data_IF_779837227780
#
_entry.id   IF_779837227780
#
_cell.length_a   1.000
_cell.length_b   1.000
_cell.length_c   1.000
_cell.angle_alpha   90.00
_cell.angle_beta   90.00
_cell.angle_gamma   90.00
#
_symmetry.space_group_name_H-M   'P 1'
#
loop_
_entity.id
_entity.type
_entity.pdbx_description
1 polymer ?
#
# COMPACT_ATOMS: atom_id res chain seq x y z
N UNK A 1 30.06 -12.25 -37.95
CA UNK A 1 28.97 -11.49 -36.89
C UNK A 1 29.61 -11.78 -35.49
N UNK A 2 30.26 -10.82 -34.94
CA UNK A 2 30.57 -11.08 -33.40
C UNK A 2 29.19 -11.18 -32.25
N UNK A 3 28.58 -12.20 -32.31
CA UNK A 3 27.31 -11.33 -31.30
C UNK A 3 27.53 -10.73 -30.59
N UNK A 4 27.07 -9.44 -30.34
CA UNK A 4 27.10 -8.24 -29.30
C UNK A 4 25.97 -8.90 -28.04
N UNK A 5 26.85 -9.84 -27.47
CA UNK A 5 26.06 -10.04 -26.44
C UNK A 5 26.67 -9.29 -25.11
N UNK A 6 25.94 -9.29 -24.29
CA UNK A 6 26.23 -8.41 -22.98
C UNK A 6 27.23 -9.10 -21.85
N UNK A 7 28.37 -8.64 -21.54
CA UNK A 7 29.22 -10.08 -20.95
C UNK A 7 28.52 -10.22 -19.37
N UNK A 8 29.10 -11.14 -18.85
CA UNK A 8 28.25 -11.66 -17.82
C UNK A 8 29.42 -11.82 -17.33
N UNK A 9 30.04 -11.44 -16.25
CA UNK A 9 30.80 -11.20 -15.25
C UNK A 9 30.50 -11.83 -13.57
N UNK A 10 31.68 -11.87 -13.07
CA UNK A 10 31.55 -12.56 -11.28
C UNK A 10 31.59 -11.12 -10.92
N UNK A 11 30.14 -11.06 -9.69
CA UNK A 11 30.14 -9.78 -8.80
C UNK A 11 31.05 -9.60 -8.34
N UNK A 12 31.96 -10.50 -7.20
CA UNK A 12 32.97 -9.96 -6.35
C UNK A 12 34.21 -8.92 -7.22
N UNK A 13 34.25 -9.54 -8.64
CA UNK A 13 35.39 -8.82 -9.17
C UNK A 13 35.11 -7.19 -9.08
N UNK A 14 34.02 -7.10 -9.40
CA UNK A 14 33.24 -5.26 -9.04
C UNK A 14 33.07 -4.91 -7.52
N UNK A 15 32.92 -5.71 -6.46
CA UNK A 15 32.42 -5.32 -5.10
C UNK A 15 33.85 -5.31 -4.69
N UNK A 16 33.29 -5.14 -3.15
CA UNK A 16 34.26 -5.12 -1.94
C UNK A 16 33.42 -5.02 -0.78
N UNK A 17 34.06 -6.00 0.73
CA UNK A 17 33.04 -6.58 1.44
C UNK A 17 33.89 -4.91 2.38
N UNK A 18 32.93 -4.36 3.42
CA UNK A 18 33.13 -3.67 4.39
C UNK A 18 32.78 -4.32 5.72
N UNK A 19 33.85 -3.79 6.68
CA UNK A 19 33.69 -4.70 8.17
C UNK A 19 33.78 -3.26 9.09
N UNK A 20 33.73 -1.95 8.45
CA UNK A 20 34.20 -0.84 9.93
C UNK A 20 32.69 -1.03 11.05
N UNK A 21 33.46 -1.06 11.97
CA UNK A 21 32.77 -1.19 12.99
C UNK A 21 32.30 0.60 13.75
N UNK A 22 31.02 0.65 14.14
CA UNK A 22 30.53 1.31 14.83
C UNK A 22 31.83 2.71 15.67
N UNK A 23 32.26 3.70 15.71
CA UNK A 23 33.15 4.20 16.48
C UNK A 23 32.40 5.76 17.39
N UNK A 24 31.35 5.98 16.59
CA UNK A 24 30.77 6.80 16.87
C UNK A 24 28.94 6.88 17.40
N UNK A 25 28.41 7.01 18.50
CA UNK A 25 27.40 7.15 19.29
C UNK A 25 26.13 8.15 18.60
N UNK A 26 26.50 8.80 17.57
CA UNK A 26 25.93 9.61 17.22
C UNK A 26 25.04 9.86 15.65
N UNK A 27 25.43 8.74 14.91
CA UNK A 27 24.79 8.03 14.11
C UNK A 27 23.72 7.51 13.88
N UNK A 28 22.88 7.38 13.10
CA UNK A 28 21.41 6.91 12.82
C UNK A 28 21.19 5.48 12.52
N UNK A 29 20.53 4.86 13.07
CA UNK A 29 20.72 3.29 13.23
C UNK A 29 19.26 2.74 12.56
N UNK A 30 19.92 2.12 11.32
CA UNK A 30 18.61 1.31 10.46
C UNK A 30 18.59 -0.28 10.27
N UNK A 31 17.90 -0.74 10.06
CA UNK A 31 17.32 -2.17 10.12
C UNK A 31 17.40 -2.12 8.49
N UNK A 32 17.26 -3.12 7.49
CA UNK A 32 17.12 -3.44 6.30
C UNK A 32 16.04 -4.64 6.24
N UNK A 33 15.17 -4.38 4.82
CA UNK A 33 14.25 -5.37 4.88
C UNK A 33 14.12 -5.04 2.85
N UNK A 34 12.92 -5.88 2.39
CA UNK A 34 13.05 -5.75 0.96
C UNK A 34 12.57 -5.04 0.41
N UNK A 35 11.46 -3.67 1.16
CA UNK A 35 11.26 -2.23 0.71
C UNK A 35 12.14 -1.41 1.03
N UNK A 36 13.23 -1.26 1.81
CA UNK A 36 14.12 -0.62 2.07
C UNK A 36 14.79 -0.59 3.81
N UNK A 37 15.16 0.55 4.36
CA UNK A 37 15.70 0.85 5.43
C UNK A 37 14.31 1.00 6.40
N UNK A 38 14.72 0.83 7.32
CA UNK A 38 13.34 0.44 8.65
C UNK A 38 14.32 1.30 10.05
N UNK A 39 13.55 2.14 10.51
CA UNK A 39 13.93 2.22 12.04
C UNK A 39 14.19 1.30 12.80
N UNK A 40 15.11 1.09 14.01
CA UNK A 40 15.78 -0.38 14.52
C UNK A 40 14.29 -0.47 15.40
N UNK A 41 14.10 -1.76 16.05
CA UNK A 41 13.34 -2.39 16.43
C UNK A 41 13.84 -2.03 17.97
N UNK A 42 15.01 -2.17 18.57
CA UNK A 42 15.34 -1.96 20.08
C UNK A 42 15.42 -0.25 20.15
N UNK A 43 15.52 0.07 20.98
CA UNK A 43 15.54 1.84 21.09
C UNK A 43 17.29 1.81 22.26
N UNK A 44 17.44 0.81 22.78
CA UNK A 44 18.56 0.64 23.71
C UNK A 44 19.58 -0.41 23.53
N UNK A 45 20.11 -0.14 22.77
CA UNK A 45 21.03 -1.76 22.08
C UNK A 45 22.70 -1.02 22.34
N UNK A 46 23.61 -1.81 22.91
CA UNK A 46 24.96 -1.65 22.76
C UNK A 46 25.44 -1.11 21.30
N UNK A 47 25.48 -0.60 20.75
CA UNK A 47 25.71 -0.04 19.23
C UNK A 47 27.18 -0.48 18.90
N UNK A 48 28.48 -0.58 19.83
CA UNK A 48 29.71 -0.33 19.62
C UNK A 48 30.29 -1.80 18.70
N UNK A 49 29.26 -2.73 18.32
CA UNK A 49 29.44 -3.66 17.47
C UNK A 49 28.63 -3.76 16.15
N UNK A 50 28.12 -2.77 16.26
CA UNK A 50 27.57 -2.17 14.60
C UNK A 50 28.42 -1.88 13.68
N UNK A 51 28.13 -2.54 12.66
CA UNK A 51 28.50 -2.33 11.18
C UNK A 51 27.84 -0.38 10.91
N UNK A 52 29.15 0.16 10.36
CA UNK A 52 28.93 1.46 9.47
C UNK A 52 28.86 1.50 8.20
N UNK A 53 27.82 1.68 7.59
CA UNK A 53 27.70 2.04 5.94
C UNK A 53 27.64 3.40 5.67
N UNK A 54 27.92 4.09 4.37
CA UNK A 54 27.57 5.06 3.90
C UNK A 54 27.34 5.00 2.88
N UNK A 55 26.81 6.48 2.18
CA UNK A 55 26.23 6.53 1.01
C UNK A 55 26.68 5.53 -0.29
N UNK A 56 25.77 4.52 -1.20
CA UNK A 56 26.11 3.85 -1.96
C UNK A 56 26.33 2.93 -1.70
N UNK A 57 26.73 2.36 -0.35
CA UNK A 57 26.49 0.51 -0.06
C UNK A 57 25.70 0.33 0.08
N UNK A 58 25.53 -1.15 -0.33
CA UNK A 58 24.46 -2.15 0.20
C UNK A 58 24.68 -3.08 1.48
N UNK A 59 23.60 -2.80 2.43
CA UNK A 59 23.28 -3.30 3.57
C UNK A 59 22.10 -4.63 3.09
N UNK A 60 22.55 -6.00 3.58
CA UNK A 60 21.76 -6.81 3.76
C UNK A 60 21.64 -8.11 5.14
N UNK A 61 20.94 -8.52 5.33
CA UNK A 61 20.55 -9.50 6.38
C UNK A 61 20.88 -11.24 5.79
N UNK A 62 22.01 -11.35 5.83
CA UNK A 62 22.50 -12.62 5.23
C UNK A 62 21.58 -13.98 5.80
N UNK A 63 20.94 -13.98 6.76
CA UNK A 63 20.03 -15.10 6.78
C UNK A 63 18.32 -14.60 6.50
N UNK A 64 18.16 -13.79 5.56
CA UNK A 64 16.45 -13.58 4.94
C UNK A 64 16.77 -12.73 3.78
N UNK A 65 17.68 -13.17 2.76
CA UNK A 65 18.38 -13.60 1.41
C UNK A 65 16.99 -14.13 0.77
N UNK A 66 16.32 -15.14 1.33
CA UNK A 66 15.40 -15.68 0.99
C UNK A 66 14.16 -14.71 0.07
N UNK A 67 13.84 -13.84 1.11
CA UNK A 67 13.14 -12.83 1.10
C UNK A 67 13.41 -11.32 0.30
N UNK A 68 14.70 -11.65 -0.24
CA UNK A 68 15.26 -9.98 -0.58
C UNK A 68 15.79 -9.08 0.49
N UNK A 69 16.33 -9.45 1.20
CA UNK A 69 16.23 -8.40 2.69
C UNK A 69 17.64 -7.64 2.45
N UNK A 70 17.91 -7.22 1.11
CA UNK A 70 19.03 -6.09 0.75
C UNK A 70 18.52 -5.02 0.31
N UNK A 71 19.62 -4.05 0.76
CA UNK A 71 19.40 -2.03 0.07
C UNK A 71 20.70 -1.84 -0.19
N UNK A 72 20.25 -0.62 -1.44
CA UNK A 72 21.00 0.18 -1.46
C UNK A 72 20.96 1.59 -0.82
N UNK A 73 22.27 2.32 -0.20
CA UNK A 73 22.04 3.25 0.99
C UNK A 73 22.08 4.57 -0.23
N UNK A 74 21.05 4.88 -0.50
CA UNK A 74 20.87 6.19 -1.59
C UNK A 74 20.39 6.90 -0.74
N UNK A 75 20.79 7.48 0.31
CA UNK A 75 19.46 8.18 1.02
C UNK A 75 20.46 9.03 2.23
N UNK A 76 21.64 8.44 3.16
CA UNK A 76 22.31 9.12 4.07
C UNK A 76 24.12 8.54 4.04
N UNK A 77 24.82 10.00 4.18
CA UNK A 77 26.15 9.40 4.27
C UNK A 77 26.40 9.36 5.33
N UNK A 78 26.20 8.69 6.39
CA UNK A 78 26.28 7.69 7.42
C UNK A 78 25.83 6.93 8.21
N UNK A 79 25.73 5.82 8.25
CA UNK A 79 24.64 4.92 9.50
C UNK A 79 25.31 4.02 9.81
N UNK A 80 24.21 3.26 10.88
CA UNK A 80 25.16 2.12 11.24
C UNK A 80 23.85 1.11 11.60
N UNK A 81 24.40 -0.34 11.23
CA UNK A 81 23.38 -1.35 11.30
C UNK A 81 23.75 -2.58 12.12
N UNK A 82 22.94 -3.45 12.70
CA UNK A 82 23.15 -4.30 13.12
C UNK A 82 24.48 -5.20 12.66
N UNK A 83 24.91 -5.70 13.88
CA UNK A 83 26.58 -6.89 13.50
C UNK A 83 26.54 -8.27 12.96
N UNK A 84 24.74 -8.10 12.91
CA UNK A 84 24.11 -9.50 12.10
C UNK A 84 24.50 -8.82 10.11
N UNK A 85 24.40 -7.97 10.72
CA UNK A 85 24.38 -7.64 8.60
C UNK A 85 25.60 -7.42 7.92
N UNK A 86 25.32 -7.58 6.56
CA UNK A 86 26.55 -7.47 5.85
C UNK A 86 26.47 -6.14 5.04
N UNK A 87 27.78 -5.61 4.60
CA UNK A 87 27.79 -4.79 3.82
C UNK A 87 28.96 -4.69 2.70
N UNK A 88 28.63 -4.34 1.44
CA UNK A 88 29.45 -4.07 0.10
C UNK A 88 29.13 -3.49 -0.16
N UNK A 89 29.99 -2.45 -1.02
CA UNK A 89 30.49 -1.63 -1.94
C UNK A 89 31.04 -1.54 -3.64
N UNK A 90 30.31 -0.88 -4.35
CA UNK A 90 31.10 -1.25 -5.97
C UNK A 90 32.44 -0.35 -5.88
N UNK A 91 33.41 -1.10 -6.38
CA UNK A 91 34.73 -0.67 -6.42
C UNK A 91 35.38 0.55 -7.59
N UNK A 92 34.60 0.53 -8.26
CA UNK A 92 34.57 1.44 -9.18
C UNK A 92 33.29 1.53 -10.17
N UNK A 93 32.17 2.67 -9.75
CA UNK A 93 30.66 3.45 -10.02
C UNK A 93 31.14 4.13 -11.45
N UNK A 94 31.90 4.19 -11.90
CA UNK A 94 32.60 4.33 -13.49
C UNK A 94 32.34 3.23 -14.85
N UNK A 95 32.01 1.84 -13.74
CA UNK A 95 31.81 0.52 -14.83
C UNK A 95 30.50 0.22 -13.94
N UNK A 96 29.97 0.09 -12.94
CA UNK A 96 29.13 -0.72 -12.64
C UNK A 96 28.19 0.43 -11.75
N UNK A 97 27.03 1.10 -11.58
CA UNK A 97 26.09 2.14 -11.86
C UNK A 97 25.52 1.15 -10.35
N UNK A 98 25.71 1.81 -9.13
CA UNK A 98 25.01 1.58 -7.70
C UNK A 98 23.43 0.94 -8.00
N UNK A 99 22.59 1.94 -8.36
CA UNK A 99 21.25 1.81 -8.53
C UNK A 99 20.88 0.56 -10.07
N UNK A 100 21.79 0.31 -11.00
CA UNK A 100 21.78 -0.73 -11.48
C UNK A 100 22.41 -2.24 -10.68
N UNK A 101 22.87 -1.94 -10.45
CA UNK A 101 23.02 -3.06 -9.23
C UNK A 101 21.92 -3.57 -8.62
N UNK A 102 21.40 -2.20 -7.68
CA UNK A 102 20.45 -2.52 -6.97
C UNK A 102 19.23 -3.00 -8.00
N UNK A 103 18.74 -2.80 -9.32
CA UNK A 103 17.65 -2.99 -9.61
C UNK A 103 17.57 -4.77 -10.16
N UNK A 104 18.61 -4.89 -10.39
CA UNK A 104 19.51 -6.38 -11.29
C UNK A 104 19.18 -7.35 -9.79
N UNK A 105 19.74 -6.42 -7.99
CA UNK A 105 19.43 -7.76 -7.16
C UNK A 105 18.21 -7.68 -6.71
N UNK A 106 17.26 -6.66 -6.87
CA UNK A 106 15.87 -6.89 -6.49
C UNK A 106 14.97 -7.86 -7.76
N UNK A 107 15.59 -8.57 -7.85
CA UNK A 107 14.53 -9.33 -9.18
C UNK A 107 14.09 -10.25 -8.35
N UNK A 108 13.21 -11.52 -8.18
CA UNK A 108 12.56 -12.75 -7.74
C UNK A 108 13.97 -14.32 -8.03
N UNK A 109 14.37 -13.67 -9.03
CA UNK A 109 15.45 -14.79 -9.28
C UNK A 109 16.89 -14.73 -8.47
N UNK A 110 17.33 -13.48 -8.17
CA UNK A 110 18.55 -13.40 -7.39
C UNK A 110 17.69 -13.86 -5.89
N UNK A 111 16.66 -13.26 -5.31
CA UNK A 111 16.35 -14.04 -4.33
C UNK A 111 16.15 -15.87 -4.12
N UNK A 112 15.72 -16.24 -5.31
CA UNK A 112 15.82 -17.68 -5.51
C UNK A 112 17.51 -17.88 -5.49
N UNK A 113 18.25 -17.55 -6.51
CA UNK A 113 19.72 -17.78 -6.09
C UNK A 113 20.43 -18.09 -4.84
N UNK A 114 20.12 -17.13 -4.12
CA UNK A 114 20.49 -16.51 -2.65
C UNK A 114 20.32 -18.14 -1.59
N UNK A 115 18.63 -18.02 -1.64
CA UNK A 115 18.02 -19.35 -1.36
C UNK A 115 18.30 -20.63 -1.71
N UNK A 116 18.97 -21.24 -2.91
CA UNK A 116 19.67 -22.27 -2.99
C UNK A 116 21.15 -22.39 -2.90
N UNK A 117 21.59 -21.09 -2.60
CA UNK A 117 23.04 -21.01 -2.14
C UNK A 117 22.99 -21.34 -0.45
N UNK A 118 22.15 -20.61 0.77
CA UNK A 118 22.01 -21.00 1.37
C UNK A 118 21.39 -22.54 1.92
N UNK A 119 20.79 -23.15 0.75
CA UNK A 119 20.57 -24.31 1.36
C UNK A 119 21.20 -25.11 1.63
N UNK A 120 20.88 -26.04 2.68
CA UNK A 120 21.32 -27.08 2.95
C UNK A 120 22.92 -26.65 3.91
N UNK A 121 22.76 -25.67 4.48
CA UNK A 121 23.62 -24.85 5.68
C UNK A 121 22.66 -24.98 7.13
N UNK A 122 23.42 -25.13 8.02
CA UNK A 122 22.68 -25.03 9.11
C UNK A 122 22.17 -24.24 9.78
N UNK A 123 21.90 -23.03 8.73
CA UNK A 123 21.34 -21.54 9.12
C UNK A 123 21.27 -20.78 7.75
N UNK A 124 21.25 -21.24 6.27
CA UNK A 124 20.50 -20.94 5.75
C UNK A 124 20.87 -19.35 5.34
N UNK A 125 22.50 -18.89 5.84
CA UNK A 125 23.15 -18.06 5.85
C UNK A 125 23.41 -17.42 3.89
N UNK A 126 23.23 -16.45 3.42
CA UNK A 126 23.94 -16.42 2.07
C UNK A 126 25.11 -15.20 2.06
N UNK A 127 26.01 -15.21 2.38
CA UNK A 127 27.07 -14.20 2.66
C UNK A 127 27.43 -13.20 1.52
N UNK A 128 28.32 -12.80 1.65
CA UNK A 128 29.22 -11.53 0.34
C UNK A 128 29.44 -12.52 -0.46
N UNK A 129 30.75 -13.68 0.77
CA UNK A 129 31.41 -14.48 -0.21
C UNK A 129 30.59 -15.28 -0.96
N UNK A 130 29.27 -15.48 -0.60
CA UNK A 130 28.42 -16.27 -2.12
C UNK A 130 27.74 -15.41 -3.14
N UNK A 131 27.29 -14.01 -2.37
CA UNK A 131 27.12 -13.27 -3.24
C UNK A 131 27.88 -13.11 -4.65
N UNK A 132 29.19 -13.11 -4.07
CA UNK A 132 30.54 -12.44 -4.76
C UNK A 132 30.62 -13.48 -5.92
N UNK A 133 30.18 -15.17 -6.39
CA UNK A 133 30.27 -15.90 -7.22
C UNK A 133 29.18 -15.64 -7.85
N UNK A 134 27.95 -14.92 -8.01
CA UNK A 134 26.79 -14.88 -8.79
C UNK A 134 27.17 -13.97 -10.30
N UNK A 135 26.84 -14.12 -11.05
CA UNK A 135 26.99 -13.56 -12.18
C UNK A 135 26.09 -12.28 -12.56
N UNK A 136 26.67 -11.42 -12.86
CA UNK A 136 25.91 -10.58 -13.43
C UNK A 136 26.24 -10.01 -14.66
N UNK A 137 25.19 -9.27 -15.60
CA UNK A 137 25.15 -8.59 -17.00
C UNK A 137 26.18 -7.12 -16.43
N UNK A 138 26.65 -7.26 -17.72
CA UNK A 138 27.44 -5.67 -17.55
C UNK A 138 27.69 -5.15 -18.42
N UNK A 139 26.61 -4.25 -19.22
CA UNK A 139 26.17 -3.62 -20.43
C UNK A 139 26.98 -2.10 -20.27
N UNK A 140 27.37 -1.68 -21.11
CA UNK A 140 27.84 -0.48 -21.23
C UNK A 140 27.40 1.03 -20.06
N UNK A 141 28.04 1.73 -19.54
CA UNK A 141 27.31 2.18 -18.09
C UNK A 141 26.03 3.25 -19.33
N UNK A 142 25.73 3.47 -20.55
CA UNK A 142 25.06 4.30 -21.18
C UNK A 142 23.74 3.03 -21.29
N UNK A 143 23.66 1.87 -21.24
CA UNK A 143 22.61 1.05 -21.01
C UNK A 143 22.08 0.55 -19.54
N UNK A 144 22.80 0.91 -18.60
CA UNK A 144 23.21 0.65 -17.04
C UNK A 144 22.27 1.95 -16.99
N UNK A 145 22.65 3.07 -17.40
CA UNK A 145 21.65 4.73 -17.42
C UNK A 145 20.18 4.69 -17.85
N UNK A 146 20.20 4.10 -18.71
CA UNK A 146 18.84 4.04 -19.15
C UNK A 146 17.80 2.96 -18.26
N UNK A 147 18.11 2.02 -17.61
CA UNK A 147 17.34 0.67 -16.87
C UNK A 147 16.96 2.27 -15.76
N UNK A 148 18.32 3.20 -15.12
CA UNK A 148 18.48 3.44 -13.77
C UNK A 148 17.33 4.72 -14.23
N UNK A 149 17.36 5.59 -15.37
CA UNK A 149 16.60 6.78 -15.23
C UNK A 149 15.36 6.11 -15.26
N UNK A 150 14.59 5.18 -16.02
CA UNK A 150 13.36 4.37 -16.04
C UNK A 150 12.78 4.64 -14.18
N UNK A 151 13.33 3.56 -13.71
CA UNK A 151 13.21 3.20 -12.29
C UNK A 151 13.05 4.65 -11.29
N UNK A 152 13.83 5.46 -11.65
CA UNK A 152 14.10 6.59 -11.15
C UNK A 152 12.79 7.59 -11.24
N UNK A 153 12.31 7.61 -12.54
CA UNK A 153 11.22 8.22 -12.77
C UNK A 153 10.02 7.87 -12.05
N UNK A 154 9.70 6.47 -11.92
CA UNK A 154 8.51 5.86 -11.42
C UNK A 154 8.95 5.86 -9.81
N UNK A 155 10.13 5.99 -9.56
CA UNK A 155 10.05 5.88 -7.84
C UNK A 155 9.68 7.62 -7.33
N UNK A 156 10.05 8.44 -8.55
CA UNK A 156 9.61 10.09 -8.13
C UNK A 156 8.00 10.26 -8.32
N UNK A 157 7.88 9.96 -9.00
CA UNK A 157 6.28 9.91 -9.52
C UNK A 157 5.77 9.05 -8.35
N UNK A 158 6.04 8.03 -7.32
CA UNK A 158 5.68 7.78 -6.60
C UNK A 158 5.60 8.47 -5.14
N UNK A 159 6.62 8.96 -5.00
CA UNK A 159 7.01 9.63 -3.60
C UNK A 159 6.59 11.16 -4.11
N UNK A 160 6.04 11.31 -5.21
CA UNK A 160 5.63 12.91 -4.85
C UNK A 160 4.60 12.83 -4.67
N UNK A 161 3.61 11.65 -5.47
CA UNK A 161 1.73 11.76 -5.41
C UNK A 161 1.79 11.08 -4.10
N UNK A 162 2.48 9.64 -3.64
CA UNK A 162 2.35 10.11 -1.78
C UNK A 162 2.37 11.12 -1.03
N UNK A 163 3.74 11.70 -1.16
CA UNK A 163 3.70 13.03 -0.47
C UNK A 163 2.13 14.21 -0.36
N UNK A 164 1.62 14.10 -1.76
CA UNK A 164 -0.23 14.85 -2.21
C UNK A 164 -0.60 14.21 -1.60
N UNK A 165 -0.93 12.77 -2.04
CA UNK A 165 -2.13 11.99 -0.98
C UNK A 165 -2.84 12.17 0.50
N UNK A 166 -1.98 11.80 1.30
CA UNK A 166 -1.97 12.16 2.72
C UNK A 166 -2.24 13.39 3.41
N UNK A 167 -1.60 14.80 2.73
CA UNK A 167 -2.16 15.77 3.47
C UNK A 167 -3.28 16.44 2.95
N UNK A 168 -3.55 15.89 1.07
CA UNK A 168 -5.37 16.15 0.48
C UNK A 168 -6.05 15.38 1.90
N UNK A 169 -6.17 14.41 2.11
CA UNK A 169 -6.87 13.20 3.10
C UNK A 169 -7.32 14.15 4.31
N UNK A 170 -6.61 14.49 5.04
CA UNK A 170 -5.94 15.13 6.11
C UNK A 170 -6.98 16.17 6.11
N UNK A 171 -6.95 16.99 4.94
CA UNK A 171 -7.07 18.21 4.78
C UNK A 171 -9.22 18.58 4.95
N UNK A 172 -9.54 17.06 4.14
CA UNK A 172 -11.01 16.72 4.05
C UNK A 172 -11.18 16.70 5.32
N UNK A 173 -10.23 16.23 5.96
CA UNK A 173 -11.19 15.43 7.44
C UNK A 173 -11.32 16.50 8.10
N UNK A 174 -10.06 17.61 8.54
CA UNK A 174 -10.09 18.72 9.28
C UNK A 174 -11.25 19.60 8.87
N UNK A 175 -11.02 19.58 7.33
CA UNK A 175 -12.52 20.65 6.98
C UNK A 175 -14.03 20.05 7.08
N UNK A 176 -14.28 19.00 7.32
CA UNK A 176 -15.28 18.31 7.79
C UNK A 176 -15.41 18.57 9.37
N UNK A 177 -14.82 18.40 9.91
CA UNK A 177 -14.56 18.83 11.71
C UNK A 177 -15.02 20.07 11.74
N UNK A 178 -14.14 21.14 11.11
CA UNK A 178 -14.06 22.59 11.05
C UNK A 178 -15.85 22.88 11.05
N UNK A 179 -16.09 22.05 9.76
CA UNK A 179 -18.03 22.38 9.41
C UNK A 179 -18.97 22.33 10.26
N UNK A 180 -18.62 21.11 11.16
CA UNK A 180 -19.61 20.77 12.58
C UNK A 180 -19.63 21.77 13.74
N UNK A 181 -18.18 22.21 13.80
CA UNK A 181 -18.36 23.24 14.75
C UNK A 181 -18.86 24.91 14.68
N UNK A 182 -18.97 24.99 13.24
CA UNK A 182 -19.91 26.20 12.80
C UNK A 182 -21.19 26.29 12.98
N UNK A 183 -21.76 27.06 14.24
CA UNK A 183 -22.99 26.85 14.10
C UNK A 183 -23.85 27.43 13.08
N UNK A 184 -23.67 27.94 12.31
CA UNK A 184 -24.36 28.25 10.74
C UNK A 184 -24.91 27.18 9.81
N UNK A 185 -24.24 25.61 10.30
CA UNK A 185 -24.36 24.27 9.56
C UNK A 185 -25.27 23.74 10.41
N UNK A 186 -26.34 23.40 9.33
CA UNK A 186 -27.29 22.74 9.38
C UNK A 186 -26.69 21.11 9.76
N UNK A 187 -27.51 20.53 11.47
CA UNK A 187 -27.14 19.02 11.74
C UNK A 187 -28.63 18.43 10.73
N UNK A 188 -28.27 17.40 10.01
CA UNK A 188 -29.16 16.75 9.02
C UNK A 188 -29.57 15.37 10.13
N UNK A 189 -30.26 14.94 9.91
CA UNK A 189 -30.70 13.71 10.50
C UNK A 189 -30.40 12.17 9.17
N UNK A 190 -29.86 11.68 8.82
CA UNK A 190 -29.53 10.97 7.57
C UNK A 190 -30.86 10.48 6.89
N UNK A 191 -31.53 9.32 8.02
CA UNK A 191 -33.02 8.92 7.91
C UNK A 191 -33.98 9.94 6.79
N UNK A 192 -33.66 10.51 7.31
CA UNK A 192 -34.50 12.02 6.51
C UNK A 192 -34.12 11.76 4.75
N UNK A 193 -33.18 11.80 4.59
CA UNK A 193 -32.79 11.58 3.01
C UNK A 193 -32.11 10.18 2.40
N UNK A 194 -32.58 8.97 2.98
CA UNK A 194 -32.07 7.59 2.82
C UNK A 194 -34.12 7.15 2.34
N UNK A 195 -33.58 6.19 1.05
CA UNK A 195 -34.44 5.60 0.63
C UNK A 195 -33.99 3.92 0.58
N UNK A 196 -34.95 3.16 1.40
CA UNK A 196 -34.75 1.66 1.20
C UNK A 196 -34.59 0.89 0.33
N UNK A 197 -33.61 0.71 -0.27
CA UNK A 197 -33.63 -0.06 -1.88
C UNK A 197 -33.60 -1.79 -1.07
N UNK A 198 -34.61 -2.51 -1.90
CA UNK A 198 -34.46 -4.25 -1.45
C UNK A 198 -35.41 -4.53 -2.68
N UNK A 199 -33.77 -4.49 -4.01
CA UNK A 199 -34.35 -5.47 -5.08
C UNK A 199 -33.21 -6.75 -5.15
N UNK A 200 -33.89 -7.91 -4.92
CA UNK A 200 -33.36 -9.34 -4.96
C UNK A 200 -33.31 -9.69 -6.12
N UNK A 201 -32.11 -10.91 -6.35
CA UNK A 201 -31.69 -11.28 -7.82
C UNK A 201 -32.30 -12.38 -8.13
N UNK A 202 -34.09 -12.01 -8.24
CA UNK A 202 -35.16 -13.27 -8.68
C UNK A 202 -34.82 -13.85 -10.06
N UNK A 203 -34.00 -13.02 -10.59
CA UNK A 203 -33.86 -14.15 -12.32
C UNK A 203 -32.32 -14.43 -12.46
N UNK A 204 -31.68 -14.97 -11.23
CA UNK A 204 -30.73 -15.23 -11.16
C UNK A 204 -29.22 -14.87 -11.91
N UNK A 205 -29.37 -13.69 -12.04
CA UNK A 205 -28.59 -13.17 -12.98
C UNK A 205 -26.95 -13.19 -12.39
N UNK A 206 -25.97 -13.94 -12.83
CA UNK A 206 -24.54 -13.67 -12.89
C UNK A 206 -23.73 -12.91 -12.53
N UNK A 207 -24.29 -12.08 -12.03
CA UNK A 207 -23.68 -11.29 -11.30
C UNK A 207 -22.37 -11.41 -10.13
N UNK A 208 -21.27 -10.77 -10.16
CA UNK A 208 -19.94 -10.68 -8.97
C UNK A 208 -21.07 -10.60 -7.70
N UNK A 209 -20.33 -11.49 -6.45
CA UNK A 209 -20.70 -11.47 -4.91
C UNK A 209 -19.74 -10.78 -4.44
N UNK A 210 -19.98 -9.62 -3.72
CA UNK A 210 -19.42 -8.65 -3.26
C UNK A 210 -19.75 -8.74 -1.63
N UNK A 211 -18.83 -8.25 -0.68
CA UNK A 211 -19.03 -8.43 0.77
C UNK A 211 -18.27 -6.70 0.98
N UNK A 212 -18.81 -6.16 2.33
CA UNK A 212 -17.99 -5.16 3.33
C UNK A 212 -16.58 -5.61 3.88
N UNK A 213 -15.92 -4.68 3.50
CA UNK A 213 -14.44 -4.84 4.78
C UNK A 213 -14.61 -3.70 5.43
N UNK A 214 -13.62 -3.51 6.47
CA UNK A 214 -13.19 -2.46 8.01
C UNK A 214 -12.85 -0.89 6.97
N UNK A 215 -12.34 -1.32 5.42
CA UNK A 215 -12.06 -0.03 4.83
C UNK A 215 -13.08 0.91 4.14
N UNK A 216 -14.60 0.44 4.05
CA UNK A 216 -15.66 0.46 3.94
C UNK A 216 -15.82 0.98 2.65
N UNK A 217 -15.18 -0.27 1.66
CA UNK A 217 -15.08 -0.70 0.47
C UNK A 217 -15.68 -2.06 0.21
N UNK A 218 -16.18 -2.04 -1.05
CA UNK A 218 -16.81 -3.67 -1.59
C UNK A 218 -15.69 -4.35 -1.61
N UNK A 219 -15.60 -5.78 -1.32
CA UNK A 219 -14.36 -6.84 -1.58
C UNK A 219 -15.21 -8.08 -2.33
N UNK A 220 -14.50 -8.72 -3.22
CA UNK A 220 -15.09 -10.18 -3.49
C UNK A 220 -15.53 -10.91 -2.21
N UNK A 221 -16.56 -11.86 -2.17
CA UNK A 221 -16.81 -12.54 -1.31
C UNK A 221 -15.68 -13.42 -0.59
N UNK A 222 -15.75 -13.98 0.71
CA UNK A 222 -14.76 -14.79 1.05
C UNK A 222 -15.61 -16.06 1.53
N UNK A 223 -17.10 -15.92 1.52
CA UNK A 223 -17.48 -17.36 1.64
C UNK A 223 -17.37 -18.36 0.17
N UNK A 224 -17.35 -19.15 0.24
CA UNK A 224 -18.12 -20.67 -0.91
C UNK A 224 -18.63 -20.65 -1.19
N UNK A 225 -18.67 -20.40 -2.65
CA UNK A 225 -20.36 -19.85 -3.37
C UNK A 225 -20.59 -21.21 -4.23
N UNK A 226 -19.91 -22.51 -3.98
CA UNK A 226 -20.52 -23.60 -4.31
C UNK A 226 -21.83 -24.01 -3.71
N UNK A 227 -22.41 -23.35 -2.58
CA UNK A 227 -23.63 -23.98 -1.76
C UNK A 227 -24.32 -23.03 -1.67
N UNK A 228 -23.99 -21.35 -1.86
CA UNK A 228 -25.05 -20.21 -1.82
C UNK A 228 -26.17 -19.86 -3.55
N UNK A 229 -27.38 -20.32 -3.02
CA UNK A 229 -28.31 -19.87 -3.98
C UNK A 229 -28.52 -18.21 -4.14
N UNK A 230 -27.81 -17.71 -4.89
CA UNK A 230 -27.58 -16.10 -5.12
C UNK A 230 -28.99 -15.61 -5.51
N UNK A 231 -29.60 -16.64 -6.01
CA UNK A 231 -31.28 -15.34 -5.82
C UNK A 231 -31.96 -15.05 -4.91
N UNK A 232 -31.34 -14.83 -3.32
CA UNK A 232 -32.03 -14.82 -2.26
C UNK A 232 -30.82 -12.79 -2.37
N UNK A 233 -29.91 -13.11 -3.30
CA UNK A 233 -29.15 -11.92 -2.54
C UNK A 233 -29.72 -10.71 -3.20
N UNK A 234 -29.00 -9.75 -3.04
CA UNK A 234 -29.74 -8.49 -3.51
C UNK A 234 -28.91 -7.66 -4.70
N UNK A 235 -29.39 -7.28 -5.53
CA UNK A 235 -28.31 -6.49 -6.23
C UNK A 235 -28.44 -5.41 -6.17
N UNK A 236 -27.01 -4.53 -6.10
CA UNK A 236 -26.49 -3.58 -5.82
C UNK A 236 -26.07 -2.95 -7.29
N UNK A 237 -26.40 -1.54 -7.20
CA UNK A 237 -26.02 -0.58 -8.33
C UNK A 237 -24.86 0.55 -8.15
N UNK A 238 -24.63 0.77 -9.28
CA UNK A 238 -24.02 2.24 -8.97
C UNK A 238 -24.81 3.38 -8.41
N UNK A 239 -24.22 4.15 -7.47
CA UNK A 239 -25.01 5.79 -6.64
C UNK A 239 -25.83 4.70 -5.39
N UNK A 240 -26.02 3.47 -5.27
CA UNK A 240 -26.66 2.66 -4.12
C UNK A 240 -25.21 2.56 -3.22
N UNK A 241 -25.82 2.44 -1.60
CA UNK A 241 -25.20 2.19 -0.66
C UNK A 241 -25.48 0.97 -0.17
N UNK A 242 -24.29 -0.23 0.58
CA UNK A 242 -24.69 -1.10 1.27
C UNK A 242 -24.41 -0.63 2.73
N UNK A 243 -25.22 -0.93 3.86
CA UNK A 243 -24.81 -0.96 5.14
C UNK A 243 -24.89 -2.53 6.09
N UNK A 244 -23.76 -2.46 6.58
CA UNK A 244 -23.95 -3.75 7.95
C UNK A 244 -23.60 -3.19 9.23
N UNK A 245 -25.03 -3.13 10.05
CA UNK A 245 -24.68 -2.95 11.43
C UNK A 245 -24.32 -3.97 11.88
N UNK A 246 -24.06 -5.20 11.77
CA UNK A 246 -23.17 -6.31 12.70
C UNK A 246 -22.25 -6.52 12.95
N UNK A 247 -21.62 -6.38 14.71
CA UNK A 247 -20.28 -6.44 15.03
C UNK A 247 -19.99 -4.60 15.06
N UNK A 248 -20.83 -4.15 14.73
CA UNK A 248 -19.84 -2.50 14.16
C UNK A 248 -19.29 -2.11 16.11
N UNK A 249 -19.87 -2.61 17.33
CA UNK A 249 -19.45 -2.54 18.15
C UNK A 249 -18.39 -2.80 18.65
N UNK A 250 -17.99 -4.28 18.21
CA UNK A 250 -16.60 -5.00 18.21
C UNK A 250 -15.47 -4.56 17.46
N UNK A 251 -15.97 -4.72 16.46
CA UNK A 251 -15.48 -4.13 14.92
C UNK A 251 -14.82 -2.45 14.92
N UNK A 252 -15.35 -1.34 16.23
CA UNK A 252 -15.30 -0.26 16.00
C UNK A 252 -15.01 0.40 14.59
N UNK A 253 -16.46 -0.44 13.61
CA UNK A 253 -16.34 0.75 12.56
C UNK A 253 -17.92 0.09 11.75
N UNK A 254 -18.29 1.39 11.53
CA UNK A 254 -19.78 1.00 10.81
C UNK A 254 -18.90 0.58 9.35
N UNK A 255 -19.97 -0.28 9.13
CA UNK A 255 -19.94 -1.11 7.46
C UNK A 255 -20.29 -0.59 6.46
N UNK A 256 -20.40 0.35 6.00
CA UNK A 256 -21.12 0.95 5.36
C UNK A 256 -20.22 1.00 3.77
N UNK A 257 -20.47 1.17 2.55
CA UNK A 257 -19.92 1.81 1.03
C UNK A 257 -20.90 2.18 0.17
N UNK A 258 -20.31 3.26 -0.83
CA UNK A 258 -21.23 3.52 -2.19
C UNK A 258 -20.68 2.65 -3.09
N UNK A 259 -21.46 1.98 -3.68
CA UNK A 259 -21.61 1.50 -4.81
C UNK A 259 -20.84 2.16 -6.27
N UNK A 260 -19.51 2.16 -6.97
CA UNK A 260 -19.32 3.03 -7.91
C UNK A 260 -19.11 2.44 -9.48
N UNK A 261 -19.55 1.10 -9.71
CA UNK A 261 -19.08 0.58 -10.68
C UNK A 261 -20.43 0.39 -11.38
N UNK A 262 -19.91 0.60 -12.79
CA UNK A 262 -21.40 0.45 -13.62
C UNK A 262 -21.57 -1.00 -14.04
N UNK A 263 -21.19 -2.00 -13.83
CA UNK A 263 -21.42 -3.05 -13.74
C UNK A 263 -22.20 -3.50 -12.45
N UNK A 264 -23.43 -4.32 -12.13
CA UNK A 264 -24.16 -4.12 -10.87
C UNK A 264 -23.71 -5.70 -10.86
N UNK A 265 -23.77 -5.85 -8.62
CA UNK A 265 -23.17 -6.95 -8.40
C UNK A 265 -24.24 -7.17 -7.39
N UNK A 266 -23.65 -8.32 -6.96
CA UNK A 266 -24.83 -8.95 -5.69
C UNK A 266 -24.41 -8.78 -4.16
N UNK A 267 -25.11 -8.82 -3.45
CA UNK A 267 -24.83 -8.74 -1.97
C UNK A 267 -25.55 -9.33 -0.90
N UNK A 268 -24.84 -10.18 0.16
CA UNK A 268 -25.85 -10.64 0.64
C UNK A 268 -27.20 -10.14 1.56
N UNK A 269 -28.29 -10.34 1.82
CA UNK A 269 -29.52 -10.23 2.05
C UNK A 269 -29.41 -9.27 3.62
N UNK A 270 -28.17 -9.97 4.27
CA UNK A 270 -28.16 -9.31 5.83
C UNK A 270 -27.37 -7.95 5.49
N UNK A 271 -27.26 -7.36 4.40
CA UNK A 271 -26.99 -5.72 3.84
C UNK A 271 -28.41 -4.83 4.27
N UNK A 272 -28.50 -3.93 4.65
CA UNK A 272 -28.98 -2.80 3.83
C UNK A 272 -28.87 -2.14 2.96
N UNK A 273 -29.56 -2.08 1.77
CA UNK A 273 -29.32 -1.36 0.81
C UNK A 273 -29.90 -0.06 0.42
N UNK A 274 -29.42 1.02 0.09
CA UNK A 274 -30.43 2.29 0.23
C UNK A 274 -29.54 3.17 -0.75
N UNK A 275 -30.41 4.47 -1.46
CA UNK A 275 -30.14 5.27 -2.17
C UNK A 275 -30.03 6.85 -1.11
N UNK A 276 -29.87 8.17 -1.46
CA UNK A 276 -29.82 9.29 -0.88
C UNK A 276 -30.93 9.61 -2.09
N UNK A 277 -32.25 10.43 -1.13
CA UNK A 277 -33.34 11.15 -1.88
C UNK A 277 -32.19 12.39 -2.85
N UNK A 278 -32.85 12.44 -3.89
CA UNK A 278 -32.69 13.52 -4.67
C UNK A 278 -33.06 14.43 -4.70
N UNK A 279 -34.34 14.75 -3.87
CA UNK A 279 -34.56 15.91 -3.42
C UNK A 279 -33.76 16.88 -2.17
N UNK A 280 -33.02 16.13 -1.64
CA UNK A 280 -31.91 16.21 -0.85
C UNK A 280 -30.79 16.34 -1.58
N UNK A 281 -29.94 17.91 -0.99
CA UNK A 281 -28.84 18.63 -1.99
C UNK A 281 -27.55 17.67 -1.10
N UNK A 282 -27.65 16.39 -1.36
CA UNK A 282 -26.88 15.22 -0.27
C UNK A 282 -25.91 14.74 -1.25
N UNK A 283 -24.60 15.20 -1.52
CA UNK A 283 -23.67 14.44 -2.65
C UNK A 283 -23.25 12.72 -1.95
N UNK A 284 -23.42 11.69 -2.46
CA UNK A 284 -23.38 10.72 -2.33
C UNK A 284 -22.02 10.36 -1.94
N UNK A 285 -20.78 11.16 -2.62
CA UNK A 285 -19.62 10.57 -2.14
C UNK A 285 -19.30 11.74 -1.10
N UNK A 286 -19.59 12.94 -0.79
CA UNK A 286 -19.45 13.50 0.65
C UNK A 286 -20.10 12.84 1.79
N UNK A 287 -21.60 12.24 1.35
CA UNK A 287 -21.95 11.79 3.00
C UNK A 287 -21.09 10.23 3.25
N UNK A 288 -20.57 9.61 2.01
CA UNK A 288 -19.34 8.37 2.04
C UNK A 288 -18.14 9.21 2.84
N UNK A 289 -18.10 9.84 2.41
CA UNK A 289 -16.62 10.59 3.43
C UNK A 289 -16.71 10.82 4.55
N UNK A 290 -17.67 11.59 4.84
CA UNK A 290 -18.57 11.51 6.39
C UNK A 290 -18.82 10.35 7.77
N UNK A 291 -18.51 9.10 6.50
CA UNK A 291 -18.68 7.82 7.65
C UNK A 291 -17.42 7.42 7.36
N UNK A 292 -16.41 7.77 6.45
CA UNK A 292 -14.91 7.29 6.42
C UNK A 292 -14.06 8.39 7.69
N UNK A 293 -14.72 8.81 8.56
CA UNK A 293 -14.13 9.65 9.56
C UNK A 293 -14.14 8.39 11.02
N UNK A 294 -13.05 8.61 11.50
CA UNK A 294 -13.10 7.85 12.88
C UNK A 294 -14.13 8.22 13.87
N UNK A 295 -14.50 9.29 13.55
CA UNK A 295 -15.17 9.88 14.55
C UNK A 295 -16.69 9.50 14.41
N UNK A 296 -16.83 9.01 13.26
CA UNK A 296 -18.13 8.48 12.58
C UNK A 296 -18.44 6.73 13.19
N UNK A 297 -17.25 6.65 13.22
CA UNK A 297 -16.98 4.75 13.87
C UNK A 297 -17.27 4.79 15.04
N UNK A 298 -16.15 5.95 16.07
CA UNK A 298 -16.63 6.55 17.41
C UNK A 298 -18.13 5.90 18.12
N UNK A 299 -18.70 6.91 17.01
CA UNK A 299 -19.98 6.94 17.66
C UNK A 299 -21.01 5.84 16.91
N UNK A 300 -20.43 4.77 15.95
CA UNK A 300 -21.39 3.72 15.82
C UNK A 300 -21.14 3.11 16.78
N UNK A 301 -20.39 2.84 17.36
CA UNK A 301 -19.69 2.29 18.55
C UNK A 301 -20.54 2.53 19.74
N UNK A 302 -20.40 3.89 20.18
CA UNK A 302 -21.38 4.22 21.38
C UNK A 302 -23.03 3.48 20.55
N UNK A 303 -23.08 4.29 19.50
CA UNK A 303 -24.75 3.90 19.22
C UNK A 303 -24.73 2.08 19.53
N UNK A 304 -23.76 1.16 19.47
CA UNK A 304 -24.16 -0.36 19.01
C UNK A 304 -24.84 -0.96 20.26
N UNK A 305 -25.56 -1.75 20.06
CA UNK A 305 -26.01 -2.53 21.22
C UNK A 305 -24.92 -3.00 22.41
N UNK A 306 -25.12 -3.41 23.80
CA UNK A 306 -24.48 -4.23 24.43
C UNK A 306 -24.74 -5.80 24.57
N UNK A 307 -25.00 -6.23 23.09
CA UNK A 307 -25.44 -7.87 22.99
C UNK A 307 -23.42 -8.36 22.80
N UNK A 308 -23.14 -9.31 23.03
CA UNK A 308 -21.85 -10.41 22.53
C UNK A 308 -21.03 -9.91 20.95
N UNK A 309 -22.36 -9.54 20.25
CA UNK A 309 -22.00 -9.48 18.66
C UNK A 309 -22.19 -7.46 18.34
N UNK A 310 -22.61 -6.90 19.58
CA UNK A 310 -22.51 -5.32 19.48
C UNK A 310 -22.88 -4.81 18.06
N UNK A 311 -24.21 -5.13 17.94
CA UNK A 311 -24.36 -4.35 16.44
C UNK A 311 -25.14 -3.13 16.49
N UNK A 312 -24.89 -2.42 15.66
CA UNK A 312 -25.58 -1.08 15.12
C UNK A 312 -27.02 -1.55 14.74
N UNK A 313 -28.41 -0.85 15.41
CA UNK A 313 -29.37 -1.19 14.74
C UNK A 313 -29.78 -0.12 13.67
N UNK A 314 -30.46 -0.41 12.46
CA UNK A 314 -31.09 0.29 11.74
C UNK A 314 -31.49 1.36 12.11
N UNK A 315 -32.31 1.47 12.59
CA UNK A 315 -32.81 2.47 13.51
C UNK A 315 -32.30 4.06 13.98
N UNK A 316 -31.25 3.29 15.08
CA UNK A 316 -29.61 3.91 15.60
C UNK A 316 -29.25 4.86 14.48
N UNK A 317 -28.85 4.15 12.94
CA UNK A 317 -28.09 3.91 11.91
C UNK A 317 -28.47 5.39 11.61
N UNK A 318 -29.66 5.48 11.16
CA UNK A 318 -30.43 6.53 10.69
C UNK A 318 -31.44 7.56 11.53
N UNK A 319 -30.40 7.61 12.46
CA UNK A 319 -30.40 8.78 13.60
C UNK A 319 -29.43 9.69 13.59
N UNK A 320 -28.71 8.80 13.09
CA UNK A 320 -27.26 9.66 12.93
C UNK A 320 -27.43 11.41 12.21
N UNK A 321 -26.83 12.19 13.05
CA UNK A 321 -26.44 13.89 12.57
C UNK A 321 -25.55 14.02 11.42
N UNK A 322 -25.64 14.54 10.54
CA UNK A 322 -24.33 15.43 10.00
C UNK A 322 -24.34 16.11 9.52
N UNK A 323 -23.37 16.92 9.44
CA UNK A 323 -23.67 18.26 9.15
C UNK A 323 -23.89 18.80 7.62
N UNK A 324 -24.67 19.51 7.37
CA UNK A 324 -25.13 19.78 5.79
C UNK A 324 -24.79 21.00 5.43
N UNK A 325 -23.57 21.23 4.90
CA UNK A 325 -23.10 22.68 4.34
C UNK A 325 -23.69 23.02 2.71
N UNK A 326 -23.92 24.38 2.25
CA UNK A 326 -24.66 24.10 0.66
C UNK A 326 -23.21 23.29 -0.17
N UNK A 327 -24.31 22.99 -0.94
CA UNK A 327 -23.93 21.98 -2.14
C UNK A 327 -22.54 22.19 -2.76
N UNK A 328 -22.13 23.49 -2.68
CA UNK A 328 -20.29 24.10 -3.45
C UNK A 328 -19.65 23.55 -2.24
N UNK A 329 -19.92 23.67 -1.27
CA UNK A 329 -19.17 23.19 -0.21
C UNK A 329 -18.75 21.92 -0.11
N UNK A 330 -19.80 20.91 -0.67
CA UNK A 330 -19.72 19.49 -0.32
C UNK A 330 -18.54 19.32 -1.32
N UNK A 331 -18.70 19.47 -2.74
CA UNK A 331 -18.30 19.34 -4.12
C UNK A 331 -17.24 19.77 -4.12
N UNK A 332 -16.61 20.80 -3.15
CA UNK A 332 -15.24 21.16 -2.99
C UNK A 332 -14.73 20.41 -2.44
N UNK A 333 -15.20 19.33 -1.30
CA UNK A 333 -14.49 18.68 -0.40
C UNK A 333 -14.51 17.73 -1.00
N UNK A 334 -15.29 16.98 -1.78
CA UNK A 334 -15.01 15.82 -2.86
C UNK A 334 -14.41 16.11 -4.02
N UNK A 335 -14.21 17.37 -4.25
CA UNK A 335 -13.01 17.32 -5.66
C UNK A 335 -11.63 17.13 -4.55
N UNK A 336 -11.19 17.80 -3.51
CA UNK A 336 -10.22 17.13 -2.98
C UNK A 336 -9.89 15.60 -2.72
N UNK A 337 -10.80 15.20 -2.03
CA UNK A 337 -10.74 13.74 -1.99
C UNK A 337 -10.46 13.10 -2.75
N UNK A 338 -11.34 13.31 -4.01
CA UNK A 338 -10.76 12.85 -5.08
C UNK A 338 -9.80 12.65 -5.91
N UNK A 339 -8.99 14.11 -5.68
CA UNK A 339 -7.36 14.55 -5.97
C UNK A 339 -6.70 13.29 -5.00
N UNK A 340 -6.95 13.32 -3.93
CA UNK A 340 -5.96 12.47 -2.99
C UNK A 340 -6.22 11.12 -3.12
N UNK A 341 -7.38 10.61 -3.57
CA UNK A 341 -7.55 8.87 -4.16
C UNK A 341 -6.52 9.05 -5.90
N UNK A 342 -7.17 9.97 -6.13
CA UNK A 342 -5.95 10.09 -7.88
C UNK A 342 -4.55 9.97 -7.30
N UNK A 343 -4.12 10.87 -6.55
CA UNK A 343 -2.50 10.55 -6.22
C UNK A 343 -2.41 9.19 -5.50
N UNK A 344 -3.18 8.72 -4.81
CA UNK A 344 -2.88 7.77 -4.06
C UNK A 344 -2.30 6.82 -5.60
N UNK A 345 -3.43 6.22 -6.27
CA UNK A 345 -3.86 5.60 -7.72
C UNK A 345 -2.55 5.65 -8.08
N UNK A 346 -2.40 6.94 -8.44
CA UNK A 346 -1.21 7.44 -9.31
C UNK A 346 0.55 6.55 -8.73
N UNK A 347 0.29 6.90 -7.55
CA UNK A 347 1.47 6.46 -6.56
C UNK A 347 1.96 4.74 -6.33
N UNK A 348 0.68 3.97 -6.32
CA UNK A 348 0.25 2.53 -6.53
C UNK A 348 0.62 1.95 -8.14
N UNK A 349 0.43 2.72 -9.31
CA UNK A 349 0.22 2.13 -10.38
C UNK A 349 2.07 2.72 -10.67
N UNK A 350 2.50 3.57 -10.42
CA UNK A 350 3.91 3.78 -10.85
C UNK A 350 5.06 2.75 -9.81
N UNK A 351 4.48 2.61 -8.69
CA UNK A 351 4.77 1.23 -8.27
C UNK A 351 4.81 -0.12 -8.52
N UNK A 352 3.74 -0.46 -9.05
CA UNK A 352 3.90 -1.72 -9.74
C UNK A 352 4.34 -1.60 -11.31
N UNK A 353 4.19 -0.50 -12.15
CA UNK A 353 4.64 -0.33 -13.13
C UNK A 353 6.72 -0.46 -12.52
N UNK A 354 6.63 0.05 -11.98
CA UNK A 354 8.43 0.22 -12.01
C UNK A 354 8.63 -2.06 -11.67
N UNK A 355 8.01 -2.24 -11.20
CA UNK A 355 8.49 -3.82 -10.71
C UNK A 355 8.69 -4.46 -12.01
N UNK A 356 7.11 -4.31 -13.16
CA UNK A 356 7.02 -5.06 -14.35
C UNK A 356 8.06 -4.45 -15.55
N UNK A 357 8.35 -3.75 -15.26
CA UNK A 357 8.78 -2.49 -16.64
C UNK A 357 10.26 -2.45 -16.74
N UNK A 358 10.80 -2.39 -15.32
CA UNK A 358 12.18 -2.37 -14.86
C UNK A 358 13.04 -3.65 -14.95
N UNK A 359 12.72 -4.94 -14.54
CA UNK A 359 13.28 -6.41 -14.58
C UNK A 359 12.77 -6.39 -16.35
N UNK A 360 11.74 -6.23 -17.29
CA UNK A 360 12.57 -6.11 -18.66
C UNK A 360 12.69 -5.71 -19.41
N UNK A 361 12.92 -4.11 -19.26
CA UNK A 361 14.51 -3.05 -19.82
C UNK A 361 15.63 -3.90 -19.64
N UNK A 362 15.72 -4.35 -18.50
CA UNK A 362 17.00 -4.84 -17.94
C UNK A 362 17.16 -6.00 -18.91
N UNK A 363 15.85 -6.96 -19.12
CA UNK A 363 16.40 -8.52 -19.41
C UNK A 363 16.24 -7.86 -21.47
N UNK A 364 15.39 -6.72 -21.57
CA UNK A 364 16.19 -6.22 -23.20
C UNK A 364 17.68 -5.81 -23.11
N UNK A 365 18.13 -4.96 -22.70
CA UNK A 365 19.38 -4.69 -22.36
C UNK A 365 20.47 -6.22 -22.17
N UNK A 366 20.00 -6.89 -21.70
CA UNK A 366 20.95 -8.18 -21.35
C UNK A 366 20.83 -8.62 -23.13
N UNK A 367 20.01 -8.68 -23.33
CA UNK A 367 19.58 -9.63 -24.98
C UNK A 367 20.11 -8.75 -26.07
N UNK A 368 20.13 -7.29 -25.77
CA UNK A 368 20.16 -6.24 -27.31
C UNK A 368 22.03 -6.86 -27.26
#
# INVERSE_FOLDING_TARGET
>A
MESSGVKWVRLGDYISRRTEKNNNYDVPIYGVTRDGFIPPKQKEADTSMYNTFYLNDFVFNPARMEINSIYLNDFCEKAICSSLYEIFYIKNTNILLPHYLHIFLKRDEFARQCEYIGWGSAREYCRTSDISDIKIPLPSVAEQQKVVNAWRAFREIKVQNEAKAAPLMQLCQSYIQEIRKKKNVRNYRIGNAIEVIDKTNKDGSPYEVLGLNNNKMFMPTVASMDTINTSKYKIIRKGEFAFSGMQTGRGKCIRIALYDKDIPALISPAYTTFILDKEEPILPEYFMMIFKNSEMDRLGWFYSDSSVRANLDWNRFIDIEIPLPPIEVQQAIVNIYKCANEAKRIAEEADRLSREVCPALLQHVIHS
#
